data_IF_493769918209
#
_entry.id   IF_493769918209
#
_cell.length_a   1.000
_cell.length_b   1.000
_cell.length_c   1.000
_cell.angle_alpha   90.00
_cell.angle_beta   90.00
_cell.angle_gamma   90.00
#
_symmetry.space_group_name_H-M   'P 1'
#
loop_
_entity.id
_entity.type
_entity.pdbx_description
1 polymer ?
#
# COMPACT_ATOMS: atom_id res chain seq x y z
N UNK A 1 18.42 19.73 19.55
CA UNK A 1 17.18 19.44 19.62
C UNK A 1 16.08 18.90 18.49
N UNK A 2 15.12 18.35 18.61
CA UNK A 2 14.74 18.04 17.27
C UNK A 2 13.00 18.90 17.42
N UNK A 3 12.78 18.95 15.97
CA UNK A 3 11.66 19.76 15.88
C UNK A 3 10.79 18.85 14.84
N UNK A 4 9.43 18.63 14.85
CA UNK A 4 8.71 17.90 14.04
C UNK A 4 7.37 18.98 13.24
N UNK A 5 6.90 18.78 11.63
CA UNK A 5 6.12 19.96 11.65
C UNK A 5 5.69 18.69 10.88
N UNK A 6 3.94 18.21 11.09
CA UNK A 6 3.22 17.61 10.59
C UNK A 6 1.81 18.22 10.22
N UNK A 7 0.86 17.48 9.44
CA UNK A 7 -0.43 17.76 9.22
C UNK A 7 -0.95 16.94 9.24
N UNK A 8 -2.91 16.84 9.62
CA UNK A 8 -3.62 15.57 10.12
C UNK A 8 -4.60 16.49 9.98
N UNK A 9 -6.01 15.63 9.44
CA UNK A 9 -7.02 15.47 9.12
C UNK A 9 -7.99 15.11 10.30
N UNK A 10 -9.34 16.31 10.65
CA UNK A 10 -9.74 15.36 11.58
C UNK A 10 -10.80 14.24 11.33
N UNK A 11 -11.28 13.40 12.31
CA UNK A 11 -11.77 12.14 11.98
C UNK A 11 -13.50 12.61 11.90
N UNK A 12 -13.86 13.06 12.98
CA UNK A 12 -14.86 13.70 13.21
C UNK A 12 -15.36 15.13 12.76
N UNK A 13 -16.03 16.29 12.40
CA UNK A 13 -15.96 17.24 12.67
C UNK A 13 -15.74 18.12 14.02
N UNK A 14 -15.16 18.50 14.79
CA UNK A 14 -14.66 19.39 16.21
C UNK A 14 -15.76 20.55 16.24
N UNK A 15 -16.17 20.78 17.23
CA UNK A 15 -16.32 21.90 18.01
C UNK A 15 -15.16 23.13 18.09
N UNK A 16 -15.30 24.10 18.48
CA UNK A 16 -14.37 25.24 18.63
C UNK A 16 -14.08 25.11 20.26
N UNK A 17 -14.52 24.64 20.82
CA UNK A 17 -14.64 24.02 22.22
C UNK A 17 -13.73 23.20 22.26
N UNK A 18 -13.94 21.94 21.53
CA UNK A 18 -13.25 20.67 21.17
C UNK A 18 -11.81 20.92 20.90
N UNK A 19 -11.62 21.95 20.39
CA UNK A 19 -10.10 22.52 19.51
C UNK A 19 -9.85 23.23 20.73
N UNK A 20 -9.99 24.22 21.62
CA UNK A 20 -9.39 24.65 22.66
C UNK A 20 -8.75 24.15 23.56
N UNK A 21 -10.01 22.75 23.95
CA UNK A 21 -9.76 21.97 25.16
C UNK A 21 -8.35 21.00 24.39
N UNK A 22 -8.36 20.46 23.42
CA UNK A 22 -6.81 19.96 22.63
C UNK A 22 -5.57 20.91 23.23
N UNK A 23 -5.91 22.76 22.37
CA UNK A 23 -4.95 23.30 23.06
C UNK A 23 -4.46 23.22 24.58
N UNK A 24 -5.07 23.45 25.39
CA UNK A 24 -5.06 23.43 26.81
C UNK A 24 -4.17 22.25 27.25
N UNK A 25 -4.55 21.27 26.98
CA UNK A 25 -4.28 19.78 27.72
C UNK A 25 -2.91 19.47 26.82
N UNK A 26 -2.77 19.91 25.32
CA UNK A 26 -1.45 19.93 24.71
C UNK A 26 -0.86 20.94 25.46
N UNK A 27 -0.98 22.24 25.82
CA UNK A 27 0.29 23.28 26.47
C UNK A 27 0.37 22.74 27.73
N UNK A 28 -0.37 22.20 28.57
CA UNK A 28 -0.05 21.80 29.89
C UNK A 28 1.17 20.51 29.97
N UNK A 29 0.86 19.76 29.01
CA UNK A 29 1.53 18.26 28.82
C UNK A 29 2.90 19.01 28.26
N UNK A 30 2.89 19.27 27.58
CA UNK A 30 3.88 19.74 26.88
C UNK A 30 5.01 20.80 27.69
N UNK A 31 4.04 21.68 28.65
CA UNK A 31 5.08 22.52 29.61
C UNK A 31 6.31 21.98 30.77
N UNK A 32 5.43 20.41 30.84
CA UNK A 32 5.79 19.44 31.99
C UNK A 32 7.11 18.77 31.00
N UNK A 33 7.46 18.68 29.79
CA UNK A 33 8.03 18.04 28.76
C UNK A 33 9.05 18.70 28.40
N UNK A 34 9.00 20.06 28.39
CA UNK A 34 9.73 21.20 27.88
C UNK A 34 9.41 21.53 26.59
N UNK A 35 8.33 20.96 25.61
CA UNK A 35 8.27 20.90 24.82
C UNK A 35 7.39 22.25 24.24
N UNK A 36 7.63 23.14 23.00
CA UNK A 36 7.48 24.12 22.22
C UNK A 36 6.83 24.08 21.22
N UNK A 37 5.83 24.49 20.94
CA UNK A 37 5.48 24.52 19.40
C UNK A 37 4.02 25.54 19.02
N UNK A 38 3.46 25.60 18.30
CA UNK A 38 2.06 25.91 17.83
C UNK A 38 1.14 25.03 17.03
N UNK A 39 -0.10 24.68 17.31
CA UNK A 39 -1.01 24.03 16.73
C UNK A 39 -2.34 25.00 16.12
N UNK A 40 -2.09 24.99 14.61
CA UNK A 40 -3.20 25.74 13.45
C UNK A 40 -4.24 24.99 12.85
N UNK A 41 -5.14 25.05 13.04
CA UNK A 41 -6.41 24.79 12.61
C UNK A 41 -7.05 25.46 11.64
N UNK A 42 -7.11 24.77 10.21
CA UNK A 42 -7.86 25.15 9.47
C UNK A 42 -8.83 24.15 8.12
N UNK A 43 -9.86 24.90 8.26
CA UNK A 43 -10.66 23.61 7.43
C UNK A 43 -10.77 22.51 7.24
N UNK A 44 -10.88 21.77 8.77
CA UNK A 44 -10.97 19.91 9.04
C UNK A 44 -9.51 19.87 8.92
N UNK A 45 -8.12 20.85 8.80
CA UNK A 45 -6.74 20.01 8.79
C UNK A 45 -6.19 20.31 9.81
N UNK A 46 -5.07 19.92 10.44
CA UNK A 46 -4.46 20.81 11.92
C UNK A 46 -2.88 20.59 11.49
N UNK A 47 -2.48 21.46 11.77
CA UNK A 47 -0.76 21.94 11.05
C UNK A 47 -0.26 21.64 12.35
N UNK A 48 0.36 21.18 12.67
CA UNK A 48 1.36 21.47 14.29
C UNK A 48 2.82 21.20 13.88
N UNK A 49 3.81 22.24 14.97
CA UNK A 49 4.89 21.96 14.98
C UNK A 49 5.10 22.13 16.31
N UNK A 50 6.09 20.65 16.60
CA UNK A 50 6.61 20.52 18.11
C UNK A 50 8.32 20.43 17.90
N UNK A 51 8.44 21.30 18.84
CA UNK A 51 10.07 21.15 19.12
C UNK A 51 10.21 20.78 21.06
N UNK A 52 11.57 20.40 20.85
CA UNK A 52 12.08 19.91 21.66
C UNK A 52 13.08 18.80 22.42
N UNK A 53 13.49 18.36 23.22
CA UNK A 53 14.30 17.27 23.51
C UNK A 53 14.36 15.80 22.38
N UNK A 54 14.49 15.02 21.90
CA UNK A 54 14.69 14.31 20.68
C UNK A 54 13.42 13.14 21.56
N UNK A 55 13.88 12.56 22.94
CA UNK A 55 13.74 11.54 23.23
C UNK A 55 11.87 12.15 24.07
N UNK A 56 11.34 13.14 24.06
CA UNK A 56 9.83 13.71 24.28
C UNK A 56 9.46 13.86 23.29
N UNK A 57 9.91 14.45 21.85
CA UNK A 57 9.38 14.76 21.27
C UNK A 57 8.63 13.36 20.33
N UNK A 58 9.84 12.39 20.42
CA UNK A 58 9.25 11.37 19.78
C UNK A 58 8.02 10.43 20.47
N UNK A 59 8.56 10.37 22.25
CA UNK A 59 7.12 10.00 22.84
C UNK A 59 5.51 10.73 22.85
N UNK A 60 6.13 11.92 22.56
CA UNK A 60 4.63 12.68 22.11
C UNK A 60 4.14 12.53 20.77
N UNK A 61 5.14 12.63 19.73
CA UNK A 61 4.78 12.32 18.57
C UNK A 61 4.05 10.80 18.28
N UNK A 62 4.16 9.73 19.37
CA UNK A 62 3.61 8.22 19.08
C UNK A 62 2.57 8.33 19.05
N UNK A 63 2.37 9.28 20.64
CA UNK A 63 0.60 9.32 21.10
C UNK A 63 0.48 10.37 20.14
N UNK A 64 0.02 11.07 19.44
CA UNK A 64 -0.45 11.93 18.67
C UNK A 64 -0.50 10.70 17.33
N UNK A 65 0.35 10.18 16.93
CA UNK A 65 0.01 8.99 15.86
C UNK A 65 -1.00 8.12 16.36
N UNK A 66 -2.01 7.69 17.64
CA UNK A 66 -2.80 7.06 18.01
C UNK A 66 -3.98 8.05 18.11
N UNK A 67 -4.24 8.84 18.49
CA UNK A 67 -5.23 9.53 18.66
C UNK A 67 -6.34 9.80 17.67
N UNK A 68 -7.28 9.36 18.30
CA UNK A 68 -8.93 8.96 16.90
C UNK A 68 -9.13 10.48 16.77
N UNK A 69 -9.25 11.29 18.00
CA UNK A 69 -9.73 12.42 16.96
C UNK A 69 -9.07 13.05 15.60
N UNK A 70 -7.87 12.44 14.79
CA UNK A 70 -7.96 12.78 13.18
C UNK A 70 -7.12 11.68 12.62
N UNK A 71 -7.15 11.84 11.38
CA UNK A 71 -6.43 10.57 10.76
C UNK A 71 -5.30 11.23 9.53
N UNK A 72 -4.94 10.30 8.83
CA UNK A 72 -4.14 10.90 7.48
C UNK A 72 -2.69 11.69 8.17
N UNK A 73 -2.02 11.27 9.14
CA UNK A 73 -1.38 11.39 9.89
C UNK A 73 0.15 12.07 8.75
N UNK A 74 0.33 13.23 8.05
CA UNK A 74 1.30 12.65 7.64
C UNK A 74 3.03 13.90 8.05
N UNK A 75 4.01 13.60 8.57
CA UNK A 75 5.21 14.52 9.07
C UNK A 75 5.93 15.01 7.61
N UNK A 76 5.36 16.24 7.20
CA UNK A 76 6.38 16.98 6.75
C UNK A 76 7.46 17.40 6.77
N UNK A 77 7.85 17.41 7.67
CA UNK A 77 9.36 17.93 7.76
C UNK A 77 9.90 17.13 9.38
N UNK A 78 10.92 16.88 9.63
CA UNK A 78 11.56 16.33 10.90
C UNK A 78 13.24 17.35 10.75
N UNK A 79 13.37 17.76 11.62
CA UNK A 79 14.77 18.62 11.58
C UNK A 79 15.52 17.93 12.77
N UNK A 80 16.33 17.57 12.74
CA UNK A 80 17.18 16.96 14.24
C UNK A 80 18.43 17.92 13.75
N UNK A 81 18.90 18.33 15.52
CA UNK A 81 20.21 19.24 15.56
C UNK A 81 19.62 20.30 15.42
N UNK A 82 18.87 20.83 16.16
CA UNK A 82 18.52 22.08 15.94
C UNK A 82 18.97 23.04 17.15
N UNK A 83 19.32 24.11 17.07
CA UNK A 83 19.91 24.97 17.89
C UNK A 83 18.90 26.00 18.69
N UNK A 84 18.04 26.28 17.96
CA UNK A 84 17.02 27.25 18.42
C UNK A 84 15.51 26.79 18.28
N UNK A 85 15.04 27.26 19.88
CA UNK A 85 13.41 27.16 19.20
C UNK A 85 12.82 28.29 18.17
N UNK A 86 11.78 27.82 17.49
CA UNK A 86 10.96 29.14 16.82
C UNK A 86 10.15 29.66 17.55
N UNK A 87 9.47 29.00 18.71
CA UNK A 87 8.68 28.92 19.22
C UNK A 87 8.76 29.07 21.16
N UNK A 88 10.22 29.74 21.16
CA UNK A 88 10.67 29.50 22.91
C UNK A 88 9.38 29.53 24.19
N UNK A 89 8.24 30.47 23.85
CA UNK A 89 7.56 30.65 25.11
C UNK A 89 6.15 30.57 24.86
N UNK A 90 6.16 29.21 23.67
CA UNK A 90 4.63 28.69 23.64
C UNK A 90 4.60 27.14 23.57
N UNK A 91 4.10 27.03 25.05
CA UNK A 91 4.63 25.50 25.18
C UNK A 91 3.07 24.79 24.51
N UNK A 92 2.16 25.08 23.86
CA UNK A 92 1.53 25.16 22.60
C UNK A 92 0.51 26.15 22.58
N UNK A 93 0.85 27.10 21.57
CA UNK A 93 -0.22 28.37 20.97
C UNK A 93 -0.84 27.39 19.83
N UNK A 94 -2.64 27.53 20.21
CA UNK A 94 -3.52 26.92 19.44
C UNK A 94 -3.99 28.05 18.66
N UNK A 95 -4.00 28.34 17.41
CA UNK A 95 -4.20 29.02 16.33
C UNK A 95 -5.52 28.75 15.54
N UNK A 96 -6.68 28.87 15.48
CA UNK A 96 -8.04 28.78 14.62
C UNK A 96 -7.77 29.52 13.32
N UNK A 97 -7.78 29.08 12.53
CA UNK A 97 -7.50 30.13 11.18
C UNK A 97 -8.78 29.83 10.67
N UNK A 98 -10.04 29.24 10.27
CA UNK A 98 -11.08 29.49 10.66
C UNK A 98 -12.13 30.43 10.30
N UNK A 99 -12.04 31.00 11.86
CA UNK A 99 -12.57 32.37 12.38
C UNK A 99 -11.67 33.67 12.23
N UNK A 100 -10.44 33.35 11.79
CA UNK A 100 -9.75 34.18 11.33
C UNK A 100 -10.39 35.24 10.03
N UNK A 101 -10.93 36.16 10.11
CA UNK A 101 -11.84 37.67 8.67
C UNK A 101 -10.54 38.43 8.41
N UNK A 102 -9.29 38.30 8.75
CA UNK A 102 -7.89 39.02 8.32
C UNK A 102 -8.02 39.31 6.89
N UNK A 103 -8.13 40.24 6.20
CA UNK A 103 -7.61 40.51 4.78
C UNK A 103 -6.22 39.61 4.02
N UNK A 104 -5.25 39.84 4.78
CA UNK A 104 -3.94 39.59 4.98
C UNK A 104 -3.88 38.70 5.10
N UNK A 105 -4.63 37.64 6.23
CA UNK A 105 -4.19 36.25 6.43
C UNK A 105 -5.26 35.38 5.12
N UNK A 106 -6.20 36.15 3.87
CA UNK A 106 -7.04 35.06 3.35
C UNK A 106 -6.10 34.82 1.75
N UNK A 107 -5.04 34.97 1.65
CA UNK A 107 -3.95 34.60 0.88
C UNK A 107 -3.29 33.62 0.91
N UNK A 108 -2.89 33.64 2.33
CA UNK A 108 -2.42 32.37 3.39
C UNK A 108 -3.42 31.00 3.15
N UNK A 109 -4.34 31.58 3.48
CA UNK A 109 -5.54 30.23 3.75
C UNK A 109 -5.68 29.51 2.37
N UNK A 110 -5.75 30.18 1.28
CA UNK A 110 -5.75 29.64 0.33
C UNK A 110 -4.71 29.20 -0.51
N UNK A 111 -3.32 29.54 0.03
CA UNK A 111 -2.09 28.68 -0.31
C UNK A 111 -1.90 27.70 0.79
N UNK A 112 -2.30 27.58 1.92
CA UNK A 112 -2.54 26.40 2.83
C UNK A 112 -3.09 25.53 2.06
N UNK A 113 -4.11 25.33 1.61
CA UNK A 113 -5.67 25.15 1.14
C UNK A 113 -4.85 23.97 -0.49
N UNK A 114 -4.35 25.04 -1.18
CA UNK A 114 -3.99 24.44 -2.48
C UNK A 114 -2.94 23.42 -1.99
N UNK A 115 -1.40 23.74 -1.19
CA UNK A 115 -0.69 23.29 -0.99
C UNK A 115 -1.26 21.70 -0.34
N UNK A 116 -1.69 21.63 0.95
CA UNK A 116 -2.48 20.28 1.19
C UNK A 116 -3.42 19.54 0.54
N UNK A 117 -3.68 20.39 -0.57
CA UNK A 117 -4.88 19.62 -1.82
C UNK A 117 -3.72 18.65 -2.91
N UNK A 118 -3.06 19.60 -2.99
CA UNK A 118 -1.60 19.00 -4.45
C UNK A 118 -0.68 17.76 -3.68
N UNK A 119 -0.47 17.97 -2.18
CA UNK A 119 0.22 17.05 -1.34
C UNK A 119 -0.71 15.98 -1.51
N UNK A 120 -1.86 15.99 -1.29
CA UNK A 120 -2.54 14.49 -1.30
C UNK A 120 -2.50 13.50 -2.74
N UNK A 121 -2.84 14.96 -3.67
CA UNK A 121 -2.71 14.18 -4.82
C UNK A 121 -1.44 13.17 -5.11
N UNK A 122 -0.57 14.33 -4.48
CA UNK A 122 0.88 13.34 -4.89
C UNK A 122 1.04 11.84 -3.85
N UNK A 123 0.66 11.69 -2.22
CA UNK A 123 0.30 10.53 -1.92
C UNK A 123 -0.06 9.48 -2.45
N UNK A 124 -1.16 10.24 -3.24
CA UNK A 124 -2.11 8.46 -4.16
C UNK A 124 -0.72 8.33 -4.80
N UNK A 125 0.09 9.51 -5.57
CA UNK A 125 0.77 8.40 -6.62
C UNK A 125 2.25 7.83 -6.04
N UNK A 126 2.78 7.99 -4.47
CA UNK A 126 3.57 7.88 -3.91
C UNK A 126 3.23 6.48 -3.17
N UNK A 127 4.68 5.73 -2.93
CA UNK A 127 4.91 4.50 -2.70
C UNK A 127 4.75 4.15 -0.75
N UNK A 128 3.45 3.84 -0.54
CA UNK A 128 3.27 3.53 0.66
C UNK A 128 4.83 3.05 1.92
N UNK A 129 5.73 2.56 1.47
CA UNK A 129 7.02 2.68 2.18
C UNK A 129 7.39 4.07 2.32
N UNK A 130 7.48 4.81 1.10
CA UNK A 130 7.89 6.32 1.27
C UNK A 130 6.99 7.18 2.38
N UNK A 131 5.81 6.78 2.07
CA UNK A 131 4.65 7.57 3.44
C UNK A 131 5.24 6.99 4.71
N UNK A 132 5.28 5.50 4.79
CA UNK A 132 5.57 5.58 6.07
C UNK A 132 6.84 5.94 6.67
N UNK A 133 8.47 6.41 5.91
CA UNK A 133 9.52 6.91 5.70
C UNK A 133 9.44 7.90 6.66
N UNK A 134 8.46 9.20 5.37
CA UNK A 134 8.13 10.13 5.94
C UNK A 134 7.18 10.67 6.82
N UNK A 135 6.10 9.66 7.23
CA UNK A 135 5.66 9.64 8.55
C UNK A 135 6.68 9.72 9.91
N UNK A 136 7.74 8.91 9.92
CA UNK A 136 8.64 8.44 10.92
C UNK A 136 9.87 9.95 11.06
N UNK A 137 9.51 11.09 10.12
CA UNK A 137 10.34 12.03 10.19
C UNK A 137 11.55 11.56 9.46
N UNK A 138 11.59 10.39 8.71
CA UNK A 138 12.66 10.92 8.27
C UNK A 138 12.93 10.94 6.36
N UNK A 139 13.99 11.42 6.13
CA UNK A 139 13.89 11.91 4.73
C UNK A 139 14.40 10.62 4.00
N UNK A 140 13.54 10.24 3.02
CA UNK A 140 13.45 9.13 2.59
C UNK A 140 15.12 8.88 1.08
N UNK A 141 15.24 10.21 0.94
CA UNK A 141 16.38 10.47 -0.15
C UNK A 141 17.58 9.94 0.70
N UNK A 142 17.82 10.14 1.74
CA UNK A 142 18.95 10.07 2.35
C UNK A 142 19.02 8.74 2.70
N UNK A 143 18.31 7.41 2.98
CA UNK A 143 18.39 6.64 3.48
C UNK A 143 19.20 5.72 2.51
N UNK A 144 20.51 5.16 2.71
CA UNK A 144 21.81 4.39 2.39
C UNK A 144 20.62 3.10 1.56
N UNK A 145 21.48 2.36 0.32
CA UNK A 145 20.82 1.06 0.23
C UNK A 145 21.90 0.02 0.91
N UNK A 146 20.84 -0.77 1.43
CA UNK A 146 21.09 -2.01 2.28
C UNK A 146 20.78 -3.26 1.31
N UNK A 147 21.73 -4.57 1.75
CA UNK A 147 21.74 -5.50 1.08
C UNK A 147 20.63 -5.99 2.48
N UNK A 148 19.80 -7.07 2.48
CA UNK A 148 18.92 -7.58 3.10
C UNK A 148 18.63 -8.52 2.59
N UNK A 149 17.98 -9.69 3.56
CA UNK A 149 17.03 -10.93 2.91
C UNK A 149 15.36 -10.58 2.80
N UNK A 150 14.87 -10.94 1.98
CA UNK A 150 13.32 -10.22 1.52
C UNK A 150 12.90 -11.91 1.25
N UNK A 151 11.27 -11.88 1.51
CA UNK A 151 10.62 -12.56 0.57
C UNK A 151 9.63 -11.98 -0.43
N UNK A 152 9.94 -12.52 -1.43
CA UNK A 152 9.39 -11.53 -2.45
C UNK A 152 8.22 -12.31 -2.89
N UNK A 153 6.82 -11.51 -3.15
CA UNK A 153 5.90 -11.54 -4.06
C UNK A 153 5.36 -10.82 -5.17
N UNK A 154 5.18 -11.93 -6.12
CA UNK A 154 4.22 -11.24 -7.70
C UNK A 154 3.43 -12.11 -7.30
N UNK A 155 2.35 -11.10 -7.68
CA UNK A 155 0.89 -11.59 -7.83
C UNK A 155 0.08 -10.96 -8.86
N UNK A 156 -0.43 -11.82 -10.28
CA UNK A 156 -0.38 -11.25 -11.36
C UNK A 156 -2.38 -11.68 -11.95
N UNK A 157 -3.07 -11.16 -12.80
CA UNK A 157 -4.51 -11.87 -13.61
C UNK A 157 -4.11 -12.50 -14.10
N UNK A 158 -4.73 -13.68 -13.73
CA UNK A 158 -5.04 -14.80 -14.76
C UNK A 158 -5.60 -14.36 -16.06
N UNK A 159 -4.94 -14.59 -17.45
CA UNK A 159 -5.23 -14.40 -18.61
C UNK A 159 -5.70 -12.55 -18.88
N UNK A 160 -5.11 -12.12 -18.66
CA UNK A 160 -5.09 -10.66 -18.58
C UNK A 160 -5.32 -10.23 -20.13
N UNK A 161 -4.91 -10.40 -20.29
CA UNK A 161 -4.89 -10.29 -22.17
C UNK A 161 -5.86 -10.29 -22.80
N UNK A 162 -6.24 -11.41 -22.73
CA UNK A 162 -7.72 -11.80 -23.02
C UNK A 162 -9.09 -11.51 -22.34
N UNK A 163 -9.02 -10.55 -20.81
CA UNK A 163 -10.05 -9.52 -20.29
C UNK A 163 -10.07 -8.34 -20.78
N UNK A 164 -8.80 -7.90 -21.56
CA UNK A 164 -8.33 -6.25 -21.90
C UNK A 164 -8.99 -6.40 -23.76
N UNK A 165 -8.57 -7.27 -24.24
CA UNK A 165 -9.20 -7.62 -25.85
C UNK A 165 -10.78 -7.69 -25.68
N UNK A 166 -11.63 -8.26 -24.44
CA UNK A 166 -12.98 -8.54 -24.72
C UNK A 166 -13.96 -7.90 -23.82
N UNK A 167 -13.36 -7.09 -22.60
CA UNK A 167 -14.42 -6.10 -21.59
C UNK A 167 -14.07 -4.94 -22.34
N UNK A 168 -15.14 -4.01 -21.94
CA UNK A 168 -15.22 -2.90 -21.99
C UNK A 168 -13.96 -2.05 -21.12
N UNK A 169 -13.83 -1.12 -21.44
CA UNK A 169 -12.32 -0.20 -20.44
C UNK A 169 -13.07 0.09 -19.42
N UNK A 170 -14.30 0.48 -18.96
CA UNK A 170 -15.00 0.56 -17.76
C UNK A 170 -14.77 -0.59 -16.58
N UNK A 171 -15.26 -2.16 -17.52
CA UNK A 171 -15.31 -3.05 -16.71
C UNK A 171 -14.01 -3.40 -16.47
N UNK A 172 -13.08 -3.41 -17.46
CA UNK A 172 -11.40 -3.73 -17.13
C UNK A 172 -11.09 -2.87 -15.82
N UNK A 173 -11.46 -1.80 -15.91
CA UNK A 173 -10.73 -0.47 -14.91
C UNK A 173 -10.94 -1.21 -13.45
N UNK A 174 -12.61 -1.21 -13.59
CA UNK A 174 -13.22 -1.62 -12.27
C UNK A 174 -12.52 -3.03 -11.57
N UNK A 175 -12.52 -4.02 -12.27
CA UNK A 175 -11.81 -5.05 -12.26
C UNK A 175 -9.97 -4.59 -11.78
N UNK A 176 -9.05 -3.99 -12.80
CA UNK A 176 -7.87 -3.80 -11.82
C UNK A 176 -8.08 -3.50 -10.55
N UNK A 177 -8.67 -2.38 -10.28
CA UNK A 177 -8.97 -1.67 -9.01
C UNK A 177 -9.24 -2.43 -8.21
N UNK A 178 -10.41 -2.82 -8.12
CA UNK A 178 -10.58 -3.61 -7.11
C UNK A 178 -9.51 -5.06 -6.64
N UNK A 179 -8.91 -5.63 -7.77
CA UNK A 179 -7.75 -6.62 -7.36
C UNK A 179 -7.17 -5.81 -6.78
N UNK A 180 -6.22 -4.61 -7.30
CA UNK A 180 -5.41 -3.77 -7.02
C UNK A 180 -5.74 -3.52 -5.28
N UNK A 181 -6.63 -2.98 -4.85
CA UNK A 181 -7.38 -2.79 -3.54
C UNK A 181 -7.05 -4.34 -2.92
N UNK A 182 -7.62 -4.70 -3.31
CA UNK A 182 -7.65 -6.29 -2.29
C UNK A 182 -5.77 -6.57 -1.85
N UNK A 183 -5.31 -6.86 -2.98
CA UNK A 183 -3.78 -7.19 -2.77
C UNK A 183 -3.18 -6.14 -2.04
N UNK A 184 -3.34 -4.93 -2.08
CA UNK A 184 -2.77 -4.07 -1.34
C UNK A 184 -3.31 -4.04 0.38
N UNK A 185 -4.36 -4.04 0.32
CA UNK A 185 -4.72 -4.33 2.01
C UNK A 185 -4.75 -5.46 2.76
N UNK A 186 -4.75 -6.86 1.93
CA UNK A 186 -4.23 -8.09 2.32
C UNK A 186 -2.83 -7.90 2.90
N UNK A 187 -2.11 -7.97 1.73
CA UNK A 187 -0.15 -7.55 2.30
C UNK A 187 -0.12 -6.57 3.07
N UNK A 188 -0.29 -5.17 3.45
CA UNK A 188 -0.23 -4.38 4.30
C UNK A 188 -1.19 -5.00 5.67
N UNK A 189 -1.98 -5.58 6.02
CA UNK A 189 -2.27 -6.04 7.23
C UNK A 189 -2.07 -6.92 7.39
N UNK A 190 -1.19 -7.90 6.72
CA UNK A 190 -0.24 -9.16 6.63
C UNK A 190 1.32 -8.59 7.28
N UNK A 191 1.61 -7.28 7.21
CA UNK A 191 3.08 -6.62 7.81
C UNK A 191 3.97 -6.86 6.14
N UNK A 192 3.59 -7.09 5.14
CA UNK A 192 4.33 -7.03 3.99
C UNK A 192 3.89 -5.38 3.26
N UNK A 193 4.68 -5.27 2.04
CA UNK A 193 5.31 -4.10 1.85
C UNK A 193 4.99 -4.03 0.19
N UNK A 194 3.69 -3.32 -0.50
CA UNK A 194 3.57 -3.09 -2.17
C UNK A 194 4.24 -2.37 -2.08
N UNK A 195 5.22 -2.80 -3.06
CA UNK A 195 6.37 -1.85 -3.46
C UNK A 195 6.33 -1.15 -4.55
N UNK A 196 5.44 -1.85 -6.03
CA UNK A 196 5.07 -1.58 -7.18
C UNK A 196 3.79 -1.82 -7.81
N UNK A 197 3.25 -1.63 -9.10
CA UNK A 197 2.37 -2.06 -10.02
C UNK A 197 3.17 -2.16 -11.10
N UNK A 198 3.00 -3.21 -12.11
CA UNK A 198 3.51 -3.19 -13.72
C UNK A 198 2.55 -3.98 -13.90
N UNK A 199 2.07 -3.13 -14.57
CA UNK A 199 0.35 -3.12 -15.61
C UNK A 199 -0.36 -3.82 -14.32
N UNK A 200 -1.16 -4.99 -14.44
CA UNK A 200 -2.16 -6.21 -13.82
C UNK A 200 -0.63 -6.51 -12.51
N UNK A 201 0.19 -7.04 -12.69
CA UNK A 201 1.27 -7.57 -11.83
C UNK A 201 1.19 -6.62 -10.43
N UNK A 202 1.08 -7.38 -9.13
CA UNK A 202 1.55 -6.48 -8.24
C UNK A 202 2.61 -7.28 -7.25
N UNK A 203 3.89 -6.15 -7.52
CA UNK A 203 5.31 -6.49 -6.44
C UNK A 203 5.27 -6.02 -5.22
N UNK A 204 5.11 -7.31 -3.87
CA UNK A 204 5.41 -6.82 -2.97
C UNK A 204 6.48 -8.06 -2.06
N UNK A 205 6.79 -7.41 -0.85
CA UNK A 205 8.05 -8.05 -0.30
C UNK A 205 7.45 -8.05 1.39
N UNK A 206 8.38 -9.19 1.98
CA UNK A 206 8.21 -9.40 3.49
C UNK A 206 9.41 -9.37 4.15
N UNK A 207 9.72 -9.23 5.25
CA UNK A 207 10.87 -9.40 5.73
C UNK A 207 11.16 -11.04 5.45
N UNK A 208 12.36 -10.92 5.96
CA UNK A 208 12.32 -12.97 5.85
C UNK A 208 12.20 -13.69 6.70
N UNK A 209 11.87 -13.66 8.00
CA UNK A 209 10.59 -14.10 8.93
C UNK A 209 9.42 -14.57 8.75
N UNK A 210 8.86 -14.10 7.68
CA UNK A 210 7.56 -13.56 7.80
C UNK A 210 6.85 -14.66 6.63
N UNK A 211 7.48 -15.60 6.35
CA UNK A 211 7.32 -16.45 5.08
C UNK A 211 6.01 -17.03 5.50
N UNK A 212 5.47 -17.03 6.37
CA UNK A 212 3.71 -17.47 7.38
C UNK A 212 3.03 -16.71 6.66
N UNK A 213 3.17 -15.66 6.69
CA UNK A 213 2.50 -14.00 6.38
C UNK A 213 2.21 -14.16 4.94
N UNK A 214 3.47 -13.98 3.99
CA UNK A 214 3.28 -14.30 2.69
C UNK A 214 2.36 -15.22 1.75
N UNK A 215 2.27 -16.86 2.59
CA UNK A 215 1.88 -17.62 2.08
C UNK A 215 0.31 -17.23 2.65
N UNK A 216 -0.42 -16.76 3.49
CA UNK A 216 -1.54 -16.81 4.61
C UNK A 216 -1.74 -15.75 3.78
N UNK A 217 -1.19 -14.19 2.99
CA UNK A 217 -1.67 -12.92 2.08
C UNK A 217 -2.23 -14.08 0.75
N UNK A 218 -1.94 -14.79 0.35
CA UNK A 218 -1.67 -15.57 -0.79
C UNK A 218 -3.24 -16.32 -0.94
N UNK A 219 -3.12 -17.18 0.08
CA UNK A 219 -4.93 -17.76 0.21
C UNK A 219 -5.97 -16.41 0.84
N UNK A 220 -5.73 -15.78 1.93
CA UNK A 220 -6.45 -14.52 2.06
C UNK A 220 -7.07 -14.16 0.62
N UNK A 221 -6.11 -13.45 -0.14
CA UNK A 221 -6.23 -12.69 -1.66
C UNK A 221 -7.50 -14.20 -2.23
N UNK A 222 -6.71 -15.07 -2.69
CA UNK A 222 -7.75 -16.26 -3.69
C UNK A 222 -9.36 -16.15 -2.75
N UNK A 223 -9.29 -16.29 -1.44
CA UNK A 223 -10.52 -16.82 -0.73
C UNK A 223 -11.77 -15.28 -1.13
N UNK A 224 -10.69 -13.60 -1.01
CA UNK A 224 -11.60 -12.55 -1.16
C UNK A 224 -12.17 -12.85 -3.03
N UNK A 225 -11.04 -13.04 -3.48
CA UNK A 225 -11.01 -13.22 -5.21
C UNK A 225 -12.67 -13.94 -5.31
N UNK A 226 -12.62 -15.50 -4.81
CA UNK A 226 -13.69 -16.46 -4.76
C UNK A 226 -15.01 -15.99 -4.05
N UNK A 227 -14.63 -15.55 -3.18
CA UNK A 227 -15.78 -14.68 -2.61
C UNK A 227 -16.70 -13.44 -3.25
N UNK A 228 -15.93 -12.85 -4.42
CA UNK A 228 -16.52 -12.16 -5.43
C UNK A 228 -16.81 -12.44 -6.69
N UNK A 229 -16.54 -13.89 -6.72
CA UNK A 229 -16.91 -14.54 -7.85
C UNK A 229 -18.06 -14.97 -7.77
N UNK A 230 -18.09 -15.73 -6.49
CA UNK A 230 -19.43 -15.90 -5.92
C UNK A 230 -20.73 -15.06 -5.90
N UNK A 231 -20.46 -13.72 -5.05
CA UNK A 231 -21.51 -12.91 -5.12
C UNK A 231 -22.27 -12.09 -6.05
N UNK A 232 -20.63 -12.03 -7.05
CA UNK A 232 -21.24 -11.51 -8.75
C UNK A 232 -22.31 -11.87 -9.36
N UNK A 233 -23.27 -10.80 -9.43
CA UNK A 233 -24.28 -11.34 -10.75
C UNK A 233 -23.54 -11.75 -12.11
N UNK A 234 -24.77 -12.88 -12.75
CA UNK A 234 -23.85 -13.45 -13.95
C UNK A 234 -23.31 -12.66 -14.88
N UNK A 235 -23.86 -11.49 -15.41
CA UNK A 235 -23.46 -10.52 -16.35
C UNK A 235 -22.14 -9.58 -15.34
N UNK A 236 -21.59 -9.83 -14.62
CA UNK A 236 -20.23 -9.23 -13.54
C UNK A 236 -18.87 -10.00 -14.41
N UNK A 237 -18.30 -8.74 -14.70
CA UNK A 237 -17.14 -9.05 -15.37
C UNK A 237 -16.29 -9.76 -14.07
N UNK A 238 -16.60 -8.97 -12.63
CA UNK A 238 -15.63 -10.20 -10.92
C UNK A 238 -15.91 -11.73 -11.64
N UNK A 239 -16.96 -12.28 -12.29
CA UNK A 239 -16.70 -13.66 -12.24
C UNK A 239 -15.54 -14.11 -13.28
N UNK A 240 -15.08 -13.57 -13.47
CA UNK A 240 -13.72 -13.95 -14.52
C UNK A 240 -12.53 -13.60 -13.31
N UNK A 241 -12.33 -13.07 -12.84
CA UNK A 241 -11.11 -12.26 -11.65
C UNK A 241 -10.40 -13.45 -10.77
N UNK A 242 -9.37 -14.39 -11.73
CA UNK A 242 -8.05 -15.26 -11.15
C UNK A 242 -7.12 -14.65 -10.79
N UNK A 243 -6.16 -15.13 -10.32
CA UNK A 243 -5.00 -14.83 -9.62
C UNK A 243 -3.61 -15.94 -9.45
N UNK A 244 -2.49 -15.66 -9.81
CA UNK A 244 -1.38 -16.70 -10.05
C UNK A 244 -0.68 -15.56 -8.80
N UNK A 245 -0.13 -16.51 -8.21
CA UNK A 245 1.25 -15.74 -7.13
C UNK A 245 2.46 -16.54 -7.30
N UNK A 246 3.51 -16.06 -7.18
CA UNK A 246 4.61 -16.62 -7.01
C UNK A 246 5.56 -15.87 -5.95
N UNK A 247 6.33 -16.55 -5.31
CA UNK A 247 6.92 -16.39 -3.57
C UNK A 247 8.44 -17.25 -3.91
N UNK A 248 9.35 -16.29 -3.66
CA UNK A 248 10.97 -16.52 -3.57
C UNK A 248 11.23 -15.81 -2.38
N UNK A 249 12.73 -16.36 -1.98
CA UNK A 249 13.22 -15.52 -0.61
C UNK A 249 14.98 -15.64 -1.28
N UNK A 250 15.20 -14.29 -0.73
CA UNK A 250 17.01 -13.75 -1.30
C UNK A 250 17.19 -12.72 -0.60
N UNK A 251 18.78 -12.49 -0.85
CA UNK A 251 19.34 -11.21 -0.59
C UNK A 251 19.02 -10.51 -1.54
N UNK A 252 18.25 -9.06 -1.52
CA UNK A 252 18.19 -7.95 -2.53
C UNK A 252 18.85 -6.68 -2.11
N UNK A 253 18.80 -5.92 -2.93
CA UNK A 253 19.67 -4.46 -2.23
C UNK A 253 18.10 -3.35 -2.33
N UNK A 254 18.04 -2.82 -0.83
CA UNK A 254 16.62 -2.13 -1.04
C UNK A 254 17.24 -0.95 -0.47
N UNK A 255 16.94 -0.13 -1.24
CA UNK A 255 17.16 1.80 -1.13
C UNK A 255 16.60 2.19 -2.32
N UNK A 256 17.10 3.60 -2.39
CA UNK A 256 16.64 4.87 -3.66
C UNK A 256 17.51 4.10 -4.90
N UNK A 257 16.52 3.94 -5.95
CA UNK A 257 16.84 3.96 -7.54
C UNK A 257 16.13 4.47 -8.25
N UNK A 258 17.12 5.39 -9.14
CA UNK A 258 16.48 6.09 -10.42
C UNK A 258 17.72 7.22 -10.78
N UNK A 259 16.95 8.16 -11.16
CA UNK A 259 17.69 9.38 -11.57
C UNK A 259 17.17 10.54 -11.01
N UNK A 260 17.75 11.69 -10.82
CA UNK A 260 17.73 12.89 -10.36
C UNK A 260 16.20 13.56 -10.60
N UNK A 261 15.62 13.11 -11.66
CA UNK A 261 14.17 12.88 -11.95
C UNK A 261 12.98 12.00 -11.38
N UNK A 262 13.55 11.50 -11.54
CA UNK A 262 12.33 9.85 -10.72
C UNK A 262 13.04 9.37 -9.94
N UNK A 263 12.85 8.66 -8.54
CA UNK A 263 13.35 7.98 -7.78
C UNK A 263 12.21 6.90 -7.64
N UNK A 264 12.39 5.48 -7.35
CA UNK A 264 11.31 4.65 -6.65
C UNK A 264 12.61 3.88 -5.40
N UNK A 265 11.61 3.92 -4.09
CA UNK A 265 12.70 3.52 -3.23
C UNK A 265 11.90 1.90 -3.50
N UNK A 266 12.89 0.82 -3.62
CA UNK A 266 12.68 -0.37 -4.20
C UNK A 266 13.96 -0.85 -4.30
N UNK A 267 13.22 -2.84 -4.02
CA UNK A 267 14.36 -3.73 -3.79
C UNK A 267 14.62 -4.64 -5.16
N UNK A 268 15.99 -4.67 -5.63
CA UNK A 268 16.90 -5.37 -6.35
C UNK A 268 17.20 -6.80 -6.00
N UNK A 269 17.41 -7.44 -6.86
CA UNK A 269 18.37 -8.81 -6.85
C UNK A 269 17.30 -10.12 -7.68
N UNK A 270 18.45 -11.20 -7.95
CA UNK A 270 18.14 -12.65 -8.19
C UNK A 270 16.49 -13.28 -7.66
N UNK A 271 16.10 -12.60 -6.35
CA UNK A 271 15.13 -13.22 -5.77
C UNK A 271 13.81 -12.77 -6.33
N UNK A 272 14.12 -11.27 -6.51
CA UNK A 272 12.82 -10.18 -7.29
C UNK A 272 12.25 -11.10 -8.59
N UNK A 273 13.41 -11.51 -9.96
CA UNK A 273 13.26 -11.98 -10.96
C UNK A 273 12.41 -13.62 -10.77
N UNK A 274 13.28 -13.85 -9.78
CA UNK A 274 13.02 -15.35 -9.50
C UNK A 274 11.30 -15.58 -9.14
N UNK A 275 10.84 -14.91 -8.20
CA UNK A 275 9.59 -14.88 -7.80
C UNK A 275 8.61 -14.15 -8.57
N UNK A 276 8.71 -13.69 -9.91
CA UNK A 276 7.95 -13.07 -11.27
C UNK A 276 7.53 -14.07 -12.01
N UNK A 277 8.97 -15.42 -12.32
CA UNK A 277 9.04 -16.32 -12.97
C UNK A 277 8.25 -17.93 -12.44
N UNK A 278 8.11 -18.02 -10.82
CA UNK A 278 7.48 -18.96 -10.25
C UNK A 278 5.97 -18.24 -10.52
N UNK A 279 5.74 -17.30 -10.41
CA UNK A 279 4.34 -16.55 -10.75
C UNK A 279 3.65 -16.92 -12.15
N UNK A 280 4.72 -17.02 -13.06
CA UNK A 280 4.40 -17.43 -14.28
C UNK A 280 3.87 -18.60 -14.16
N UNK A 281 5.07 -19.43 -13.90
CA UNK A 281 5.16 -20.69 -13.27
C UNK A 281 3.46 -21.32 -13.07
N UNK A 282 2.74 -21.10 -12.35
CA UNK A 282 1.56 -21.04 -12.01
C UNK A 282 0.18 -21.67 -12.94
N UNK A 283 0.50 -21.26 -14.24
CA UNK A 283 -0.22 -21.15 -15.10
C UNK A 283 0.44 -23.08 -15.52
N UNK A 284 1.49 -23.52 -15.78
CA UNK A 284 1.99 -24.72 -16.30
C UNK A 284 1.76 -25.89 -15.16
N UNK A 285 1.84 -25.41 -14.22
CA UNK A 285 1.85 -26.69 -12.96
C UNK A 285 0.08 -26.31 -12.00
N UNK A 286 -0.75 -25.81 -12.76
CA UNK A 286 -1.89 -25.67 -12.36
C UNK A 286 -2.55 -25.53 -10.92
N UNK A 287 -1.13 -24.77 -10.14
CA UNK A 287 -1.48 -24.27 -9.17
C UNK A 287 -1.40 -22.51 -9.12
N UNK A 288 -2.80 -21.91 -7.88
CA UNK A 288 -2.24 -20.31 -7.63
C UNK A 288 -1.42 -19.91 -6.98
N UNK A 289 -0.78 -20.95 -6.55
CA UNK A 289 0.67 -20.73 -5.16
C UNK A 289 1.84 -21.67 -6.11
N UNK A 290 2.97 -20.58 -6.16
CA UNK A 290 3.98 -21.28 -6.53
C UNK A 290 4.98 -20.49 -5.89
N UNK A 291 6.47 -21.56 -4.77
CA UNK A 291 6.94 -21.02 -3.63
C UNK A 291 8.53 -21.99 -4.13
N UNK A 292 9.61 -21.04 -4.05
CA UNK A 292 10.88 -21.79 -3.74
C UNK A 292 11.27 -22.22 -2.45
N UNK A 293 11.93 -23.55 -3.02
CA UNK A 293 12.26 -24.14 -1.64
C UNK A 293 12.66 -23.32 -0.37
N UNK A 294 13.31 -22.14 -0.57
CA UNK A 294 13.69 -21.55 0.71
C UNK A 294 12.78 -20.29 1.09
N UNK A 295 11.55 -20.42 0.74
CA UNK A 295 10.24 -20.09 1.10
C UNK A 295 9.88 -20.78 1.89
N UNK A 296 10.11 -22.16 2.03
CA UNK A 296 9.00 -24.11 2.46
C UNK A 296 10.13 -24.23 3.48
N UNK A 297 11.48 -23.43 3.26
CA UNK A 297 12.08 -23.93 4.59
C UNK A 297 11.84 -22.98 5.79
N UNK A 298 11.55 -21.79 5.44
CA UNK A 298 11.82 -20.74 6.65
C UNK A 298 10.10 -20.90 6.74
N UNK A 299 9.70 -21.58 6.27
CA UNK A 299 7.85 -21.09 6.85
C UNK A 299 7.85 -22.18 7.89
N UNK A 300 7.34 -21.92 9.31
CA UNK A 300 7.18 -22.73 10.75
C UNK A 300 6.05 -23.16 10.97
N UNK A 301 5.14 -22.36 10.41
CA UNK A 301 3.23 -23.11 10.40
C UNK A 301 3.53 -24.70 9.85
N UNK A 302 2.66 -25.81 10.10
CA UNK A 302 2.72 -27.09 9.59
C UNK A 302 1.30 -26.98 8.27
N UNK A 303 2.35 -26.59 7.31
CA UNK A 303 1.86 -26.51 6.02
C UNK A 303 2.24 -27.80 5.02
N UNK A 304 0.79 -28.44 4.56
CA UNK A 304 1.18 -29.58 3.70
C UNK A 304 1.58 -28.79 2.14
N UNK A 305 3.05 -28.94 1.87
CA UNK A 305 4.00 -28.57 0.65
C UNK A 305 3.65 -29.89 0.20
N UNK A 306 3.33 -29.70 -1.19
CA UNK A 306 3.75 -30.33 -2.16
C UNK A 306 4.83 -29.98 -3.49
N UNK A 307 5.53 -31.36 -3.62
CA UNK A 307 6.79 -30.89 -4.45
C UNK A 307 6.15 -30.88 -6.17
N UNK A 308 6.30 -29.67 -6.83
CA UNK A 308 5.54 -29.23 -8.26
C UNK A 308 6.85 -30.02 -9.10
N UNK A 309 8.31 -30.19 -8.84
CA UNK A 309 9.34 -30.68 -9.19
C UNK A 309 10.68 -29.55 -9.50
N UNK A 310 10.98 -30.06 -10.49
CA UNK A 310 12.32 -29.16 -10.66
C UNK A 310 12.45 -28.47 -11.92
N UNK A 311 12.12 -27.02 -12.09
CA UNK A 311 12.32 -26.64 -13.26
C UNK A 311 13.31 -25.01 -13.29
N UNK A 312 13.89 -25.17 -14.49
CA UNK A 312 15.50 -23.97 -15.18
C UNK A 312 14.55 -23.11 -15.26
N UNK A 313 14.51 -22.31 -13.93
CA UNK A 313 14.24 -20.94 -14.00
C UNK A 313 15.04 -19.74 -14.80
N UNK A 314 15.03 -19.57 -16.29
CA UNK A 314 15.86 -18.76 -16.85
C UNK A 314 17.27 -17.96 -16.23
N UNK A 315 17.57 -17.25 -15.75
CA UNK A 315 18.79 -17.16 -15.36
C UNK A 315 19.40 -17.52 -14.15
N UNK A 316 19.00 -18.72 -13.65
CA UNK A 316 19.59 -19.35 -13.01
C UNK A 316 20.48 -20.87 -12.91
N UNK A 317 21.85 -21.35 -12.54
CA UNK A 317 22.62 -21.84 -12.95
C UNK A 317 22.36 -23.31 -13.08
N UNK A 318 21.25 -23.51 -12.23
CA UNK A 318 20.92 -25.22 -11.56
C UNK A 318 19.09 -25.33 -11.77
N UNK A 319 18.43 -26.17 -11.65
CA UNK A 319 16.97 -25.99 -11.56
C UNK A 319 16.50 -26.14 -10.28
N UNK A 320 15.66 -25.26 -10.26
CA UNK A 320 14.84 -24.70 -8.98
C UNK A 320 14.08 -26.26 -8.55
N UNK A 321 14.35 -26.20 -7.34
CA UNK A 321 12.81 -27.38 -6.12
C UNK A 321 11.52 -26.37 -6.26
N UNK A 322 10.68 -26.40 -6.72
CA UNK A 322 9.71 -25.82 -6.73
C UNK A 322 7.96 -26.14 -6.04
N UNK A 323 7.69 -25.70 -5.19
CA UNK A 323 6.80 -25.99 -4.64
C UNK A 323 5.59 -25.31 -4.52
N UNK A 324 4.08 -25.72 -3.94
CA UNK A 324 3.02 -25.77 -3.53
C UNK A 324 2.63 -26.15 -2.35
N UNK A 325 1.46 -25.85 -2.14
CA UNK A 325 0.51 -25.95 -0.76
C UNK A 325 -0.67 -26.83 -1.44
N UNK A 326 -1.13 -27.54 -0.28
CA UNK A 326 -2.53 -28.69 -0.41
C UNK A 326 -3.10 -27.02 -0.19
N UNK A 327 -4.16 -26.76 -0.42
CA UNK A 327 -5.20 -25.50 0.23
C UNK A 327 -6.46 -26.31 -0.60
N UNK A 328 -7.89 -25.87 -0.54
CA UNK A 328 -8.38 -25.69 -1.30
C UNK A 328 -8.61 -24.54 -2.23
N UNK A 329 -8.33 -22.90 -2.07
CA UNK A 329 -8.20 -21.70 -2.28
C UNK A 329 -7.19 -22.53 -3.91
N UNK A 330 -6.36 -23.01 -3.33
CA UNK A 330 -4.74 -22.60 -3.74
C UNK A 330 -4.98 -24.17 -5.29
N UNK A 331 -5.53 -25.22 -5.00
CA UNK A 331 -5.85 -26.28 -5.67
C UNK A 331 -7.44 -25.76 -6.56
N UNK A 332 -8.03 -24.77 -6.23
CA UNK A 332 -9.49 -24.06 -7.11
C UNK A 332 -8.90 -23.05 -8.27
N UNK A 333 -7.74 -23.86 -9.34
CA UNK A 333 -7.30 -23.14 -10.55
C UNK A 333 -7.96 -23.39 -11.59
N UNK A 334 -7.95 -22.08 -12.00
CA UNK A 334 -9.36 -22.12 -13.17
C UNK A 334 -7.82 -22.56 -14.38
N UNK A 335 -7.94 -23.38 -15.07
CA UNK A 335 -7.21 -23.79 -16.33
C UNK A 335 -7.09 -22.44 -17.25
N UNK A 336 -6.01 -22.08 -17.93
CA UNK A 336 -6.24 -20.88 -18.71
C UNK A 336 -7.20 -21.00 -20.23
N UNK A 337 -7.64 -22.42 -20.67
CA UNK A 337 -8.12 -22.34 -21.83
C UNK A 337 -9.23 -22.56 -21.34
N UNK A 338 -9.76 -22.81 -20.20
CA UNK A 338 -11.60 -22.57 -19.78
C UNK A 338 -11.83 -21.29 -19.65
N UNK A 339 -10.57 -20.68 -18.91
CA UNK A 339 -10.92 -18.81 -18.67
C UNK A 339 -11.25 -18.27 -19.78
N UNK A 340 -10.13 -18.89 -20.55
CA UNK A 340 -10.14 -17.76 -21.96
C UNK A 340 -11.92 -18.31 -22.81
N UNK A 341 -12.15 -19.48 -23.02
CA UNK A 341 -13.42 -19.61 -23.25
C UNK A 341 -14.71 -19.26 -22.66
N UNK A 342 -14.43 -19.02 -21.27
CA UNK A 342 -15.72 -18.24 -20.30
C UNK A 342 -15.77 -16.44 -20.07
N UNK A 343 -14.48 -15.86 -20.74
CA UNK A 343 -13.89 -14.48 -20.78
C UNK A 343 -14.94 -14.38 -22.70
N UNK A 344 -14.47 -15.14 -23.36
CA UNK A 344 -14.97 -15.17 -25.08
C UNK A 344 -16.70 -15.41 -24.95
N UNK A 345 -17.04 -15.79 -23.99
CA UNK A 345 -18.83 -16.35 -24.37
C UNK A 345 -19.19 -15.04 -23.28
N UNK A 346 -18.79 -14.28 -22.10
CA UNK A 346 -18.85 -13.58 -21.45
C UNK A 346 -19.38 -12.04 -22.32
N UNK A 347 -17.67 -11.64 -23.00
CA UNK A 347 -18.20 -11.05 -24.24
C UNK A 347 -19.25 -10.81 -25.35
N UNK A 348 -19.64 -12.27 -25.36
CA UNK A 348 -20.59 -12.32 -26.23
C UNK A 348 -22.06 -12.00 -25.77
N UNK A 349 -22.72 -12.59 -24.48
CA UNK A 349 -23.73 -12.48 -24.18
C UNK A 349 -23.52 -10.77 -23.85
N UNK A 350 -23.10 -9.98 -23.42
CA UNK A 350 -23.26 -8.17 -23.30
C UNK A 350 -23.79 -7.83 -24.31
N UNK A 351 -22.89 -8.59 -25.71
CA UNK A 351 -22.88 -7.92 -27.03
C UNK A 351 -24.46 -7.96 -27.42
N UNK A 352 -25.28 -9.20 -26.73
CA UNK A 352 -26.34 -9.50 -27.31
C UNK A 352 -27.42 -8.64 -26.36
N UNK A 353 -27.00 -8.55 -25.15
CA UNK A 353 -27.83 -7.35 -24.13
C UNK A 353 -27.77 -6.37 -25.08
N UNK A 354 -26.79 -5.54 -24.79
CA UNK A 354 -27.13 -4.31 -25.61
C UNK A 354 -27.88 -3.68 -26.90
N UNK A 355 -27.84 -5.11 -27.62
CA UNK A 355 -28.11 -4.91 -28.96
C UNK A 355 -30.12 -5.17 -28.71
N UNK A 356 -30.30 -5.55 -27.47
CA UNK A 356 -31.95 -5.44 -27.49
C UNK A 356 -32.29 -4.15 -26.58
N UNK A 357 -31.17 -3.94 -25.81
CA UNK A 357 -31.63 -2.65 -25.26
C UNK A 357 -31.97 -1.44 -26.15
N UNK A 358 -30.75 -1.09 -26.89
CA UNK A 358 -31.35 -0.50 -27.95
C UNK A 358 -31.81 -0.58 -29.30
N UNK A 359 -32.68 -1.73 -29.58
CA UNK A 359 -33.75 -2.40 -30.35
C UNK A 359 -35.15 -2.09 -29.98
N UNK A 360 -35.44 -1.20 -28.84
CA UNK A 360 -36.86 -1.70 -27.93
C UNK A 360 -37.89 -0.12 -28.44
N UNK A 361 -36.87 0.82 -29.28
CA UNK A 361 -37.54 1.83 -29.77
C UNK A 361 -38.04 1.47 -31.43
N UNK A 362 -38.99 0.97 -31.44
CA UNK A 362 -39.57 0.91 -32.81
C UNK A 362 -41.19 1.11 -32.97
#
# INVERSE_FOLDING_TARGET
MKRLTYISRLSDPLSEKDIQEIGIVSAGNNQSENITGALVYFSGLFFQIIEGDDDNIDRLYEKIMQDKRHTDIICLKAEYDVSERLFPYWSMKTINLDGNNDVLIRPIKILLQSVSESHRIIEQYTQPAVIKILNKGINPLTIPARKTEKIILFADIMSYSALSEKLSDNDLMMIINRYLTICCEVISFRGGEVNKFIGDCVMAYFDSDQADNAIHTCIEILEKLKNIRCFSDESSAFRLLYCGFGLSQGLVIEGNMGSHVKTDYTIIGDAVNTAARLEALTREVKHHLVLSEKVRKTARQNWKFILLGKYDLKGKEKAEEVYSIDNEFIKNFKEKDALRHEIHAFSLHKSIDSRREDGGDC
#
